data_IF_490396313583
#
_entry.id   IF_490396313583
#
_cell.length_a   1.000
_cell.length_b   1.000
_cell.length_c   1.000
_cell.angle_alpha   90.00
_cell.angle_beta   90.00
_cell.angle_gamma   90.00
#
_symmetry.space_group_name_H-M   'P 1'
#
loop_
_entity.id
_entity.type
_entity.pdbx_description
1 polymer ?
#
# COMPACT_ATOMS: atom_id res chain seq x y z
N UNK A 1 0.11 0.02 10.84
CA UNK A 1 0.35 0.61 9.82
C UNK A 1 1.01 0.95 8.76
N UNK A 2 1.22 0.66 7.66
CA UNK A 2 2.02 0.45 6.30
C UNK A 2 3.06 1.20 7.09
N UNK A 3 4.89 0.46 6.86
CA UNK A 3 5.93 0.74 7.08
C UNK A 3 5.97 2.01 6.02
N UNK A 4 6.55 3.01 7.07
CA UNK A 4 6.97 4.27 5.56
C UNK A 4 7.64 3.96 4.68
N UNK A 5 8.93 3.08 4.84
CA UNK A 5 9.62 3.05 3.19
C UNK A 5 8.50 2.18 2.13
N UNK A 6 7.71 1.06 2.87
CA UNK A 6 7.21 0.56 1.67
C UNK A 6 5.90 1.65 1.29
N UNK A 7 5.13 2.21 1.86
CA UNK A 7 4.60 3.51 1.54
C UNK A 7 4.85 4.21 0.12
N UNK A 8 6.46 4.54 0.63
CA UNK A 8 7.21 5.29 -0.32
C UNK A 8 7.41 4.86 -1.77
N UNK A 9 7.72 3.29 -1.37
CA UNK A 9 8.20 2.34 -2.59
C UNK A 9 6.99 2.31 -3.78
N UNK A 10 5.50 1.99 -2.70
CA UNK A 10 4.29 2.09 -3.47
C UNK A 10 4.32 3.14 -4.20
N UNK A 11 4.45 4.33 -4.11
CA UNK A 11 4.05 6.03 -4.33
C UNK A 11 4.76 6.04 -5.48
N UNK A 12 6.31 5.60 -5.14
CA UNK A 12 7.29 5.63 -6.89
C UNK A 12 7.34 4.52 -7.85
N UNK A 13 6.33 3.94 -7.45
CA UNK A 13 6.04 2.87 -8.74
C UNK A 13 5.02 3.11 -9.52
N UNK A 14 3.66 3.46 -8.78
CA UNK A 14 2.50 3.75 -9.25
C UNK A 14 1.95 5.37 -9.53
N UNK A 15 3.15 6.47 -9.20
CA UNK A 15 3.09 7.63 -9.45
C UNK A 15 2.75 7.95 -11.23
N UNK A 16 2.06 8.79 -11.60
CA UNK A 16 1.93 9.49 -12.45
C UNK A 16 3.01 10.47 -13.13
N UNK A 17 2.92 11.24 -12.00
CA UNK A 17 3.71 12.49 -12.01
C UNK A 17 4.59 12.81 -10.96
N UNK A 18 5.49 13.59 -10.91
CA UNK A 18 6.58 13.47 -9.75
C UNK A 18 5.99 14.15 -8.04
N UNK A 19 5.04 14.90 -8.28
CA UNK A 19 3.90 14.90 -6.77
C UNK A 19 3.09 14.27 -6.97
N UNK A 20 2.21 12.77 -7.81
CA UNK A 20 1.51 12.59 -7.55
C UNK A 20 1.58 11.34 -6.70
N UNK A 21 0.82 11.40 -5.08
CA UNK A 21 0.41 11.26 -4.01
C UNK A 21 -1.16 10.80 -4.20
N UNK A 22 -2.20 10.42 -4.58
CA UNK A 22 -3.08 10.78 -4.50
C UNK A 22 -4.00 10.57 -6.41
N UNK A 23 -3.82 9.66 -6.71
CA UNK A 23 -3.94 9.09 -7.49
C UNK A 23 -4.49 8.14 -7.74
N UNK A 24 -5.78 7.68 -7.82
CA UNK A 24 -6.56 6.06 -8.36
C UNK A 24 -5.70 5.15 -8.19
N UNK A 25 -4.65 5.29 -9.01
CA UNK A 25 -3.70 4.19 -8.95
C UNK A 25 -2.79 4.02 -7.96
N UNK A 26 -2.09 5.35 -7.23
CA UNK A 26 -1.56 5.14 -6.17
C UNK A 26 -2.52 4.83 -4.95
N UNK A 27 -3.61 5.40 -4.72
CA UNK A 27 -4.78 4.61 -3.73
C UNK A 27 -4.88 3.27 -4.02
N UNK A 28 -5.54 2.81 -4.82
CA UNK A 28 -5.88 1.64 -5.28
C UNK A 28 -4.23 0.92 -4.64
N UNK A 29 -3.38 1.14 -5.60
CA UNK A 29 -2.18 -0.15 -4.98
C UNK A 29 -1.86 -0.08 -3.41
N UNK A 30 -1.55 1.27 -2.98
CA UNK A 30 -1.46 1.70 -1.16
C UNK A 30 -2.84 0.55 -0.50
N UNK A 31 -3.64 0.64 -1.02
CA UNK A 31 -5.00 -0.15 -0.12
C UNK A 31 -4.93 -1.70 -0.42
N UNK A 32 -4.76 -2.05 -1.63
CA UNK A 32 -4.42 -3.18 -1.97
C UNK A 32 -3.21 -3.82 -0.83
N UNK A 33 -2.55 -3.52 -1.01
CA UNK A 33 -0.74 -3.74 -0.03
C UNK A 33 -1.25 -3.87 1.44
N UNK A 34 -2.59 -3.20 2.35
CA UNK A 34 -3.05 -2.79 3.21
C UNK A 34 -3.64 -4.15 3.04
N UNK A 35 -4.60 -4.32 2.66
CA UNK A 35 -5.64 -5.52 1.97
C UNK A 35 -4.96 -6.74 2.40
N UNK A 36 -3.80 -7.15 1.89
CA UNK A 36 -3.11 -8.25 1.54
C UNK A 36 -2.16 -8.23 3.05
N UNK A 37 -1.52 -6.98 3.54
CA UNK A 37 -0.62 -7.63 5.04
C UNK A 37 -1.61 -7.65 6.07
N UNK A 38 -3.21 -6.88 5.94
CA UNK A 38 -4.08 -7.47 6.80
C UNK A 38 -4.49 -9.21 6.93
N UNK A 39 -4.69 -9.30 5.63
CA UNK A 39 -4.76 -10.83 5.54
C UNK A 39 -3.61 -12.02 5.81
N UNK A 40 -3.02 -11.17 5.51
CA UNK A 40 -1.93 -11.95 6.47
C UNK A 40 -1.76 -12.15 8.04
N UNK A 41 -1.99 -11.11 8.32
CA UNK A 41 -2.09 -11.27 9.64
C UNK A 41 -3.15 -12.11 9.93
N UNK A 42 -4.41 -11.71 9.87
CA UNK A 42 -5.73 -12.83 9.94
C UNK A 42 -5.18 -14.18 10.03
N UNK A 43 -4.81 -14.42 8.96
CA UNK A 43 -4.30 -16.05 8.46
C UNK A 43 -3.03 -16.53 9.60
N UNK A 44 -2.67 -15.67 10.07
CA UNK A 44 -1.32 -16.15 11.22
C UNK A 44 -1.64 -16.11 12.51
N UNK A 45 -2.49 -15.06 13.11
CA UNK A 45 -3.32 -14.89 13.72
C UNK A 45 -4.65 -15.68 14.01
N UNK A 46 -4.99 -16.83 13.88
CA UNK A 46 -6.55 -17.06 13.79
C UNK A 46 -6.60 -17.46 15.09
N UNK A 47 -7.22 -17.13 15.99
CA UNK A 47 -7.36 -16.95 17.30
C UNK A 47 -8.67 -18.26 17.18
#
# INVERSE_FOLDING_TARGET
MLATDKKQEIIKVFKTHESDTGSPEVQIALLSERINSLSSHFKTHKA
#
